data_IF_997696234892
#
_entry.id   IF_997696234892
#
_cell.length_a   1.000
_cell.length_b   1.000
_cell.length_c   1.000
_cell.angle_alpha   90.00
_cell.angle_beta   90.00
_cell.angle_gamma   90.00
#
_symmetry.space_group_name_H-M   'P 1'
#
loop_
_entity.id
_entity.type
_entity.pdbx_description
1 polymer ?
#
# COMPACT_ATOMS: atom_id res chain seq x y z
N UNK A 1 16.81 46.14 36.80
CA UNK A 1 17.27 44.56 35.35
C UNK A 1 16.40 45.38 34.28
N UNK A 2 17.03 45.03 33.19
CA UNK A 2 16.10 46.10 32.08
C UNK A 2 16.09 44.72 31.22
N UNK A 3 14.58 44.77 31.20
CA UNK A 3 13.90 43.17 29.78
C UNK A 3 14.18 44.05 28.39
N UNK A 4 15.34 43.74 28.32
CA UNK A 4 15.56 44.08 26.58
C UNK A 4 14.27 42.90 25.92
N UNK A 5 12.90 44.03 25.46
CA UNK A 5 12.39 43.52 24.16
C UNK A 5 13.03 43.27 23.33
N UNK A 6 13.24 42.33 22.77
CA UNK A 6 13.51 41.17 21.59
C UNK A 6 12.53 41.91 20.06
N UNK A 7 12.99 42.83 19.60
CA UNK A 7 11.97 43.19 18.62
C UNK A 7 12.27 42.08 17.50
N UNK A 8 11.11 41.39 17.26
CA UNK A 8 11.19 40.22 15.74
C UNK A 8 11.70 40.70 15.03
N UNK A 9 12.49 40.35 14.28
CA UNK A 9 12.59 40.89 13.07
C UNK A 9 11.29 40.54 12.24
N UNK A 10 10.73 41.53 11.16
CA UNK A 10 9.72 41.42 10.55
C UNK A 10 9.68 40.33 9.22
N UNK A 11 10.93 40.59 8.65
CA UNK A 11 11.70 39.79 7.53
C UNK A 11 11.31 38.06 8.47
N UNK A 12 11.83 37.93 9.64
CA UNK A 12 12.10 36.00 10.77
C UNK A 12 10.07 35.73 10.85
N UNK A 13 9.53 36.95 11.32
CA UNK A 13 7.84 36.52 11.08
C UNK A 13 7.16 36.42 10.21
N UNK A 14 7.41 36.80 8.81
CA UNK A 14 7.36 37.03 7.42
C UNK A 14 8.03 35.13 6.87
N UNK A 15 9.04 35.15 7.47
CA UNK A 15 9.36 34.08 7.14
C UNK A 15 8.52 32.49 7.54
N UNK A 16 8.24 32.54 8.69
CA UNK A 16 8.07 31.89 9.47
C UNK A 16 6.21 31.50 9.24
N UNK A 17 5.09 32.24 8.64
CA UNK A 17 4.34 33.05 7.83
C UNK A 17 4.32 31.69 6.90
N UNK A 18 5.16 32.28 5.87
CA UNK A 18 5.58 31.78 4.80
C UNK A 18 5.88 30.15 4.82
N UNK A 19 6.60 29.99 5.70
CA UNK A 19 7.20 28.12 5.75
C UNK A 19 5.56 27.65 6.23
N UNK A 20 5.11 28.29 7.75
CA UNK A 20 3.75 27.87 7.85
C UNK A 20 2.91 27.44 7.26
N UNK A 21 2.36 28.56 6.36
CA UNK A 21 1.82 28.49 4.90
C UNK A 21 2.04 27.38 4.06
N UNK A 22 2.87 26.94 3.77
CA UNK A 22 3.92 26.12 2.90
C UNK A 22 3.16 24.42 3.37
N UNK A 23 3.91 24.22 4.79
CA UNK A 23 3.95 23.35 5.61
C UNK A 23 1.99 22.98 5.65
N UNK A 24 0.91 23.56 5.44
CA UNK A 24 -0.65 23.38 5.77
C UNK A 24 -1.07 22.96 4.45
N UNK A 25 -0.75 23.78 3.49
CA UNK A 25 -0.94 23.47 1.92
C UNK A 25 -0.31 22.24 1.58
N UNK A 26 0.71 21.58 1.84
CA UNK A 26 1.42 20.55 1.57
C UNK A 26 0.11 18.98 1.38
N UNK A 27 -0.44 19.19 2.51
CA UNK A 27 -2.06 18.32 2.74
C UNK A 27 -2.57 18.00 1.96
N UNK A 28 -3.40 19.57 1.80
CA UNK A 28 -4.43 19.71 1.32
C UNK A 28 -3.79 19.69 -0.25
N UNK A 29 -2.90 20.52 -0.84
CA UNK A 29 -2.59 20.15 -2.21
C UNK A 29 -2.21 18.33 -2.92
N UNK A 30 -1.60 18.23 -2.03
CA UNK A 30 -1.63 16.92 -2.15
C UNK A 30 -3.01 15.69 -2.22
N UNK A 31 -3.75 16.00 -1.47
CA UNK A 31 -5.02 15.22 -1.44
C UNK A 31 -5.99 15.41 -2.35
N UNK A 32 -5.62 16.69 -2.94
CA UNK A 32 -6.48 17.72 -4.39
C UNK A 32 -5.80 16.80 -5.39
N UNK A 33 -4.58 16.73 -5.37
CA UNK A 33 -3.73 16.17 -6.46
C UNK A 33 -4.33 14.20 -6.62
N UNK A 34 -4.02 13.90 -5.69
CA UNK A 34 -4.48 12.30 -5.49
C UNK A 34 -5.88 11.98 -5.74
N UNK A 35 -6.74 13.21 -5.59
CA UNK A 35 -8.15 12.76 -5.79
C UNK A 35 -8.27 13.32 -7.28
N UNK A 36 -7.53 14.25 -7.78
CA UNK A 36 -7.72 14.56 -8.95
C UNK A 36 -6.81 13.09 -10.14
N UNK A 37 -6.08 12.82 -9.83
CA UNK A 37 -5.71 11.57 -10.42
C UNK A 37 -6.68 10.21 -10.14
N UNK A 38 -7.26 9.77 -8.83
CA UNK A 38 -8.52 8.83 -8.74
C UNK A 38 -9.63 9.30 -10.03
N UNK A 39 -10.17 10.82 -10.29
CA UNK A 39 -10.73 10.37 -10.63
C UNK A 39 -11.11 10.71 -12.79
N UNK A 40 -9.59 11.25 -12.73
CA UNK A 40 -9.10 10.59 -13.94
C UNK A 40 -9.08 9.22 -14.46
N UNK A 41 -8.35 8.46 -13.93
CA UNK A 41 -8.70 6.81 -13.64
C UNK A 41 -9.87 6.70 -14.21
N UNK A 42 -10.48 6.73 -13.15
CA UNK A 42 -11.86 6.06 -13.36
C UNK A 42 -12.45 6.60 -13.95
N UNK A 43 -12.42 7.64 -15.12
CA UNK A 43 -13.27 8.26 -15.73
C UNK A 43 -12.58 7.69 -17.00
N UNK A 44 -11.25 7.31 -17.45
CA UNK A 44 -10.75 6.40 -18.47
C UNK A 44 -11.24 5.31 -18.20
N UNK A 45 -11.51 4.15 -17.24
CA UNK A 45 -12.20 3.18 -17.28
C UNK A 45 -13.59 2.84 -17.13
N UNK A 46 -14.26 3.94 -17.27
CA UNK A 46 -16.24 3.98 -17.87
C UNK A 46 -16.37 4.18 -19.21
N UNK A 47 -16.67 3.40 -20.15
CA UNK A 47 -16.93 3.83 -21.55
C UNK A 47 -17.88 5.25 -21.74
N UNK A 48 -17.86 5.99 -22.58
CA UNK A 48 -18.12 7.14 -22.73
C UNK A 48 -19.75 7.08 -22.83
N UNK A 49 -20.25 6.16 -23.24
CA UNK A 49 -21.91 5.75 -23.60
C UNK A 49 -22.49 5.71 -22.27
N UNK A 50 -21.54 5.41 -21.04
CA UNK A 50 -21.69 5.05 -19.57
C UNK A 50 -21.78 5.82 -18.65
N UNK A 51 -20.74 6.82 -18.96
CA UNK A 51 -20.48 7.94 -17.61
C UNK A 51 -21.51 9.09 -18.07
N UNK A 52 -22.12 9.48 -17.07
CA UNK A 52 -23.35 10.52 -16.95
C UNK A 52 -22.60 12.14 -17.03
N UNK A 53 -21.58 12.26 -17.02
CA UNK A 53 -20.82 13.52 -17.33
C UNK A 53 -20.98 13.58 -18.85
N UNK A 54 -20.71 12.76 -19.95
CA UNK A 54 -20.99 12.41 -21.48
C UNK A 54 -22.91 13.30 -21.80
N UNK A 55 -23.93 13.19 -20.91
CA UNK A 55 -24.84 13.06 -21.11
C UNK A 55 -25.32 14.88 -20.14
N UNK A 56 -25.00 14.87 -19.31
CA UNK A 56 -25.13 15.90 -18.42
C UNK A 56 -24.85 17.06 -18.61
N UNK A 57 -25.45 18.52 -18.88
CA UNK A 57 -24.91 19.52 -18.89
C UNK A 57 -23.76 19.93 -17.79
N UNK A 58 -23.81 19.62 -17.14
CA UNK A 58 -22.71 19.80 -15.99
C UNK A 58 -21.98 18.48 -15.52
N UNK A 59 -20.73 18.72 -14.83
CA UNK A 59 -19.92 17.53 -14.65
C UNK A 59 -20.34 17.50 -13.13
N UNK A 60 -20.68 16.34 -12.99
CA UNK A 60 -20.51 15.81 -11.60
C UNK A 60 -19.02 15.39 -11.11
N UNK A 61 -18.32 16.33 -10.57
CA UNK A 61 -16.83 15.36 -9.76
C UNK A 61 -17.48 14.33 -9.14
N UNK A 62 -16.72 13.19 -8.92
CA UNK A 62 -16.11 11.85 -8.36
C UNK A 62 -17.61 10.81 -8.91
N UNK A 63 -18.87 11.14 -9.61
CA UNK A 63 -19.86 10.25 -10.03
C UNK A 63 -18.93 8.99 -10.88
N UNK A 64 -17.80 9.24 -11.77
CA UNK A 64 -16.86 7.92 -11.75
C UNK A 64 -16.61 7.65 -10.85
N UNK A 65 -16.07 7.76 -9.88
CA UNK A 65 -15.46 7.02 -8.47
C UNK A 65 -16.47 5.76 -8.27
N UNK A 66 -17.72 6.30 -8.17
CA UNK A 66 -18.95 5.75 -7.89
C UNK A 66 -19.50 4.41 -9.02
N UNK A 67 -19.49 5.02 -9.91
CA UNK A 67 -19.60 4.06 -11.05
C UNK A 67 -18.49 2.50 -11.10
N UNK A 68 -17.90 3.55 -11.21
CA UNK A 68 -16.33 2.36 -11.07
C UNK A 68 -16.01 1.57 -10.08
N UNK A 69 -16.47 1.69 -9.05
CA UNK A 69 -16.68 1.28 -8.07
C UNK A 69 -18.06 -0.61 -8.12
N UNK A 70 -18.90 0.15 -8.62
CA UNK A 70 -20.33 -0.60 -9.02
C UNK A 70 -19.68 -1.33 -10.01
N UNK A 71 -19.27 -1.26 -11.35
CA UNK A 71 -18.21 -2.06 -11.85
C UNK A 71 -17.53 -3.10 -11.56
N UNK A 72 -16.80 -2.12 -10.93
CA UNK A 72 -15.83 -3.66 -10.23
C UNK A 72 -16.36 -4.42 -9.50
N UNK A 73 -17.33 -4.12 -8.55
CA UNK A 73 -18.08 -4.66 -7.60
C UNK A 73 -19.23 -6.14 -8.52
N UNK A 74 -19.60 -5.54 -9.89
CA UNK A 74 -20.58 -6.34 -10.36
C UNK A 74 -19.26 -7.55 -11.45
N UNK A 75 -18.22 -7.15 -11.55
CA UNK A 75 -17.02 -7.50 -12.28
C UNK A 75 -16.71 -8.88 -11.66
N UNK A 76 -15.99 -8.28 -10.35
CA UNK A 76 -15.98 -9.33 -9.17
C UNK A 76 -16.99 -10.35 -9.16
N UNK A 77 -18.42 -9.76 -8.52
CA UNK A 77 -19.35 -10.97 -8.26
C UNK A 77 -19.68 -11.49 -9.82
N UNK A 78 -19.85 -11.33 -10.55
CA UNK A 78 -19.61 -12.28 -11.63
C UNK A 78 -18.49 -12.93 -12.38
N UNK A 79 -17.11 -13.31 -11.48
CA UNK A 79 -15.72 -13.32 -11.78
C UNK A 79 -16.35 -14.80 -10.41
N UNK A 80 -16.95 -14.54 -9.75
CA UNK A 80 -17.37 -15.85 -8.82
C UNK A 80 -18.37 -16.31 -8.85
N UNK A 81 -18.88 -16.49 -10.31
CA UNK A 81 -19.73 -17.09 -11.18
C UNK A 81 -19.50 -18.42 -11.75
N UNK A 82 -20.16 -19.61 -11.94
CA UNK A 82 -19.41 -20.42 -13.03
C UNK A 82 -18.67 -20.37 -14.01
N UNK A 83 -19.84 -19.46 -14.91
CA UNK A 83 -19.48 -18.62 -15.77
C UNK A 83 -18.20 -18.02 -16.19
N UNK A 84 -17.87 -17.19 -15.20
CA UNK A 84 -16.68 -16.19 -14.87
C UNK A 84 -15.74 -16.73 -14.61
N UNK A 85 -15.79 -17.78 -14.06
CA UNK A 85 -14.67 -18.49 -13.31
C UNK A 85 -13.77 -19.15 -14.70
N UNK A 86 -14.63 -20.01 -15.38
CA UNK A 86 -14.30 -20.14 -17.11
C UNK A 86 -13.68 -19.47 -18.08
N UNK A 87 -14.25 -18.25 -17.80
CA UNK A 87 -14.00 -16.31 -18.73
C UNK A 87 -12.34 -16.46 -18.00
N UNK A 88 -12.45 -16.13 -16.81
CA UNK A 88 -10.99 -15.82 -16.66
C UNK A 88 -10.16 -17.51 -16.30
N UNK A 89 -10.18 -18.31 -16.34
CA UNK A 89 -9.56 -19.68 -16.78
C UNK A 89 -9.25 -19.14 -18.74
N UNK A 90 -9.99 -18.94 -19.25
CA UNK A 90 -9.30 -18.77 -20.71
C UNK A 90 -8.24 -17.59 -20.82
N UNK A 91 -8.86 -16.63 -19.99
CA UNK A 91 -7.89 -15.29 -20.14
C UNK A 91 -6.64 -15.76 -19.02
N UNK A 92 -6.53 -16.17 -18.42
CA UNK A 92 -5.57 -17.09 -17.70
C UNK A 92 -4.21 -17.71 -18.68
N UNK A 93 -4.65 -18.58 -19.33
CA UNK A 93 -4.31 -19.72 -20.14
C UNK A 93 -3.84 -18.69 -21.41
N UNK A 94 -4.48 -17.93 -21.88
CA UNK A 94 -4.09 -16.97 -23.00
C UNK A 94 -3.20 -15.98 -22.78
N UNK A 95 -2.77 -15.16 -21.55
CA UNK A 95 -1.81 -14.91 -21.06
C UNK A 95 -0.52 -15.54 -21.20
N UNK A 96 -0.79 -16.49 -20.15
CA UNK A 96 0.27 -17.43 -20.28
C UNK A 96 0.90 -18.38 -21.57
N UNK A 97 0.05 -17.82 -22.65
CA UNK A 97 0.93 -18.68 -23.85
C UNK A 97 2.09 -17.57 -24.39
N UNK A 98 1.83 -16.47 -24.22
CA UNK A 98 2.78 -15.28 -24.74
C UNK A 98 3.72 -14.86 -23.50
N UNK A 99 4.97 -15.59 -23.89
CA UNK A 99 6.04 -15.63 -22.88
C UNK A 99 6.67 -14.59 -22.20
N UNK A 100 6.51 -13.24 -22.73
CA UNK A 100 7.04 -12.18 -22.22
C UNK A 100 5.22 -11.79 -20.89
N UNK A 101 4.61 -11.68 -21.70
CA UNK A 101 3.26 -11.39 -20.88
C UNK A 101 3.16 -12.25 -19.71
N UNK A 102 3.39 -13.64 -19.94
CA UNK A 102 3.45 -14.88 -18.60
C UNK A 102 4.16 -13.78 -17.81
N UNK A 103 5.27 -13.85 -17.36
CA UNK A 103 6.46 -13.62 -16.43
C UNK A 103 5.40 -11.84 -15.84
N UNK A 104 5.36 -11.14 -16.43
CA UNK A 104 4.56 -9.79 -15.98
C UNK A 104 3.21 -10.49 -15.22
N UNK A 105 2.39 -11.40 -15.62
CA UNK A 105 1.11 -11.43 -15.38
C UNK A 105 1.08 -12.21 -14.38
N UNK A 106 1.96 -13.13 -14.42
CA UNK A 106 1.89 -14.39 -12.86
C UNK A 106 2.66 -13.73 -11.88
N UNK A 107 3.49 -12.71 -12.14
CA UNK A 107 4.09 -11.90 -11.01
C UNK A 107 3.03 -11.22 -10.31
N UNK A 108 1.96 -10.32 -11.17
CA UNK A 108 1.10 -9.52 -10.76
C UNK A 108 0.11 -10.25 -9.96
N UNK A 109 -0.43 -11.46 -10.89
CA UNK A 109 -1.63 -12.55 -9.89
C UNK A 109 -1.11 -13.03 -8.57
N UNK A 110 0.34 -13.44 -8.65
CA UNK A 110 1.21 -14.02 -7.21
C UNK A 110 1.13 -12.73 -6.60
N UNK A 111 1.09 -11.74 -6.61
CA UNK A 111 1.32 -10.50 -5.53
C UNK A 111 -0.05 -10.41 -5.42
N UNK A 112 -1.48 -10.03 -6.44
CA UNK A 112 -2.20 -10.35 -5.83
C UNK A 112 -2.96 -11.59 -4.89
N UNK A 113 -2.37 -12.35 -5.38
CA UNK A 113 -2.96 -13.27 -4.49
C UNK A 113 -2.22 -13.77 -2.93
N UNK A 114 -0.91 -12.80 -2.59
CA UNK A 114 -0.46 -12.80 -1.16
C UNK A 114 -0.93 -11.42 -0.96
N UNK A 115 -1.99 -10.48 -1.37
CA UNK A 115 -2.83 -9.37 -0.62
C UNK A 115 -4.16 -9.71 -0.12
N UNK A 116 -4.65 -10.61 -1.59
CA UNK A 116 -6.35 -11.05 -1.27
C UNK A 116 -6.52 -11.89 -0.47
N UNK A 117 -5.60 -13.45 -0.24
CA UNK A 117 -5.97 -14.58 0.92
C UNK A 117 -6.19 -13.60 1.86
N UNK A 118 -7.35 -13.65 2.34
CA UNK A 118 -7.58 -13.83 3.69
C UNK A 118 -7.80 -15.64 4.14
N UNK A 119 -6.24 -15.46 4.17
CA UNK A 119 -5.40 -16.34 5.19
C UNK A 119 -6.05 -16.37 6.54
N UNK A 120 -6.75 -16.73 7.46
CA UNK A 120 -6.84 -17.11 8.65
C UNK A 120 -5.69 -17.13 9.43
N UNK A 121 -4.25 -17.48 8.93
CA UNK A 121 -2.99 -16.42 9.66
C UNK A 121 -2.90 -15.36 9.42
N UNK A 122 -3.51 -14.26 10.34
CA UNK A 122 -2.80 -13.06 10.25
C UNK A 122 -1.17 -12.50 9.50
N UNK A 123 -2.12 -11.65 8.34
CA UNK A 123 0.05 -11.31 7.94
C UNK A 123 0.15 -10.57 9.26
N UNK A 124 1.31 -11.09 9.58
CA UNK A 124 1.66 -11.25 11.43
C UNK A 124 2.54 -9.79 11.17
N UNK A 125 2.46 -8.88 11.88
CA UNK A 125 3.07 -7.77 12.38
C UNK A 125 4.51 -8.39 12.78
N UNK A 126 5.58 -8.37 12.95
CA UNK A 126 6.68 -8.75 12.98
C UNK A 126 7.50 -8.15 13.75
N UNK A 127 8.74 -7.98 14.72
CA UNK A 127 9.41 -7.48 14.99
C UNK A 127 10.79 -8.15 15.24
N UNK A 128 11.90 -7.80 14.13
CA UNK A 128 12.86 -9.06 14.06
C UNK A 128 14.12 -8.11 14.24
N UNK A 129 15.51 -8.90 14.68
CA UNK A 129 16.72 -7.99 14.76
C UNK A 129 17.34 -7.63 13.27
N UNK A 130 17.49 -6.50 13.07
CA UNK A 130 17.78 -6.37 11.12
C UNK A 130 18.63 -4.92 11.47
N UNK A 131 19.41 -4.68 10.85
CA UNK A 131 20.40 -5.46 9.92
C UNK A 131 21.48 -6.26 11.00
N UNK A 132 21.35 -5.49 12.93
CA UNK A 132 22.27 -6.61 13.41
C UNK A 132 22.25 -6.89 14.68
N UNK A 133 22.40 -7.61 15.87
CA UNK A 133 22.02 -7.72 17.20
C UNK A 133 21.53 -6.26 17.98
N UNK A 134 20.75 -6.07 18.48
CA UNK A 134 20.03 -5.00 19.01
C UNK A 134 19.52 -4.01 18.57
N UNK A 135 19.40 -4.29 17.08
CA UNK A 135 18.70 -3.06 16.54
C UNK A 135 17.23 -4.08 15.77
N UNK A 136 16.28 -3.46 15.68
CA UNK A 136 14.73 -4.16 15.75
C UNK A 136 14.20 -3.23 14.48
N UNK A 137 13.60 -4.39 13.50
CA UNK A 137 13.00 -3.50 12.42
C UNK A 137 11.32 -4.15 12.68
N UNK A 138 10.61 -3.55 12.01
CA UNK A 138 9.60 -4.27 12.09
C UNK A 138 8.73 -4.32 10.55
N UNK A 139 8.64 -5.60 10.57
CA UNK A 139 7.56 -6.44 9.22
C UNK A 139 6.77 -7.03 9.19
N UNK A 140 6.64 -7.89 7.94
CA UNK A 140 5.46 -8.29 7.73
C UNK A 140 5.85 -9.97 7.71
N UNK A 141 5.53 -10.91 8.31
CA UNK A 141 5.41 -11.94 8.17
C UNK A 141 5.01 -12.71 7.04
N UNK A 142 5.72 -13.57 5.98
CA UNK A 142 4.52 -13.65 4.53
C UNK A 142 3.88 -14.91 4.82
N UNK A 143 5.14 -15.99 4.65
CA UNK A 143 5.28 -17.73 4.15
C UNK A 143 6.88 -17.77 5.23
N UNK A 144 6.16 -19.74 5.68
CA UNK A 144 7.11 -20.12 5.65
C UNK A 144 8.16 -20.56 4.38
N UNK A 145 9.15 -20.44 4.64
CA UNK A 145 10.15 -21.03 3.53
C UNK A 145 10.29 -22.20 3.34
N UNK A 146 9.74 -23.27 2.52
CA UNK A 146 10.26 -24.65 2.40
C UNK A 146 11.07 -24.75 1.24
N UNK A 147 11.91 -24.14 0.78
CA UNK A 147 12.22 -24.02 -1.14
C UNK A 147 13.84 -24.50 -0.57
N UNK A 148 14.89 -24.68 -1.50
CA UNK A 148 16.07 -24.75 -0.87
C UNK A 148 16.93 -23.93 -0.17
N UNK A 149 16.06 -22.61 0.05
CA UNK A 149 17.34 -21.89 0.89
C UNK A 149 17.05 -22.57 2.52
N UNK A 150 15.66 -23.13 2.69
CA UNK A 150 15.37 -23.83 3.95
C UNK A 150 16.12 -25.33 4.17
N UNK A 151 16.37 -25.86 3.28
CA UNK A 151 17.28 -27.01 3.13
C UNK A 151 18.75 -27.17 3.33
N UNK A 152 18.97 -25.91 2.39
CA UNK A 152 20.99 -25.46 2.76
C UNK A 152 20.61 -24.86 4.29
N UNK A 153 19.94 -24.09 4.94
CA UNK A 153 19.94 -24.12 6.49
C UNK A 153 19.88 -24.88 7.15
N UNK A 154 18.92 -25.70 7.15
CA UNK A 154 18.54 -26.66 8.24
C UNK A 154 17.89 -25.61 8.92
N UNK A 155 17.48 -25.01 8.70
CA UNK A 155 16.71 -24.14 9.71
C UNK A 155 15.29 -24.20 9.08
N UNK A 156 13.81 -23.81 9.80
CA UNK A 156 12.42 -23.37 9.69
C UNK A 156 12.84 -21.94 9.29
N UNK A 157 12.72 -21.41 8.47
CA UNK A 157 13.00 -20.15 8.29
C UNK A 157 11.15 -19.75 7.82
N UNK A 158 11.49 -18.27 8.29
CA UNK A 158 10.12 -17.73 7.65
C UNK A 158 10.74 -16.47 6.79
N UNK A 159 9.64 -16.04 5.29
CA UNK A 159 9.79 -15.31 5.01
C UNK A 159 9.22 -13.78 5.80
N UNK A 160 10.31 -12.76 5.93
CA UNK A 160 9.73 -11.27 6.36
C UNK A 160 10.45 -10.21 5.16
N UNK A 161 9.47 -9.64 4.79
CA UNK A 161 9.14 -8.28 4.18
C UNK A 161 9.47 -6.88 5.45
N UNK A 162 10.32 -6.36 5.76
CA UNK A 162 10.97 -4.73 5.58
C UNK A 162 10.36 -4.49 5.06
N UNK A 163 9.49 -3.16 5.05
CA UNK A 163 9.51 -2.18 4.43
C UNK A 163 10.62 -0.86 4.63
N UNK A 164 10.67 0.01 3.54
CA UNK A 164 11.25 1.52 3.81
C UNK A 164 10.06 2.79 4.24
N UNK A 165 10.98 3.56 4.92
CA UNK A 165 9.93 4.81 4.98
C UNK A 165 10.82 5.55 4.38
N UNK A 166 9.51 6.48 3.80
CA UNK A 166 7.74 7.20 4.60
C UNK A 166 7.46 5.86 3.31
N UNK A 167 8.12 5.20 1.65
CA UNK A 167 7.34 4.28 0.91
C UNK A 167 7.05 3.21 1.34
N UNK A 168 6.51 2.33 2.30
CA UNK A 168 6.00 1.01 2.33
C UNK A 168 5.61 0.03 1.21
N UNK A 169 5.64 0.60 0.14
CA UNK A 169 5.60 -0.77 -1.01
C UNK A 169 6.90 -1.13 -1.35
N UNK A 170 8.04 -0.58 -1.05
CA UNK A 170 9.54 -0.91 -1.41
C UNK A 170 10.15 -0.98 -0.12
N UNK A 171 11.21 -2.33 -0.30
CA UNK A 171 11.65 -3.09 0.84
C UNK A 171 12.50 -4.22 0.94
N UNK A 172 13.01 -4.83 1.79
CA UNK A 172 13.81 -6.11 1.47
C UNK A 172 13.25 -7.44 2.09
N UNK A 173 13.56 -8.06 1.40
CA UNK A 173 12.66 -9.64 1.82
C UNK A 173 13.94 -10.86 2.20
N UNK A 174 13.83 -11.14 3.57
CA UNK A 174 14.50 -11.35 4.58
C UNK A 174 14.39 -12.66 5.17
N UNK A 175 14.86 -13.85 5.29
CA UNK A 175 14.88 -15.06 6.08
C UNK A 175 15.21 -15.09 7.51
N UNK A 176 14.30 -14.98 8.32
CA UNK A 176 14.56 -15.53 9.95
C UNK A 176 14.48 -16.87 9.99
N UNK A 177 15.35 -17.32 10.98
CA UNK A 177 14.47 -18.31 11.63
C UNK A 177 13.46 -17.93 12.64
N UNK A 178 12.35 -19.13 13.08
CA UNK A 178 10.90 -19.09 13.28
C UNK A 178 11.53 -18.66 14.96
N UNK A 179 12.22 -18.87 15.47
CA UNK A 179 12.95 -18.73 16.67
C UNK A 179 13.37 -16.85 17.24
N UNK A 180 13.36 -16.40 15.92
CA UNK A 180 14.38 -15.46 15.74
C UNK A 180 13.43 -14.14 15.73
N UNK A 181 11.94 -14.68 15.41
CA UNK A 181 10.51 -13.83 14.91
C UNK A 181 9.75 -13.33 16.36
N UNK A 182 9.70 -12.15 16.33
CA UNK A 182 8.45 -11.82 17.69
C UNK A 182 7.42 -11.30 17.04
N UNK A 183 6.11 -12.21 17.25
CA UNK A 183 4.92 -11.42 16.81
C UNK A 183 4.26 -10.57 17.90
N UNK A 184 3.78 -9.32 16.70
CA UNK A 184 3.23 -8.30 17.49
C UNK A 184 1.71 -8.26 17.78
N UNK A 185 0.85 -7.97 18.38
CA UNK A 185 -0.48 -7.47 18.38
C UNK A 185 -0.90 -6.68 18.35
N UNK A 186 -0.42 -6.41 16.89
CA UNK A 186 -0.84 -4.74 15.90
C UNK A 186 -1.55 -5.04 14.27
N UNK A 187 -2.33 -4.51 14.32
CA UNK A 187 -2.61 -4.63 13.05
C UNK A 187 -1.65 -4.33 11.76
N UNK A 188 -2.43 -5.25 10.63
CA UNK A 188 -1.48 -4.15 9.67
C UNK A 188 -1.66 -2.70 9.03
N UNK A 189 -2.88 -2.00 9.56
CA UNK A 189 -2.86 -0.72 9.08
C UNK A 189 -2.18 -0.30 10.17
N UNK A 190 -2.40 -0.21 11.59
CA UNK A 190 -1.01 0.05 12.65
C UNK A 190 -0.07 0.46 12.35
N UNK A 191 0.82 -0.75 11.97
CA UNK A 191 2.21 -0.92 11.37
C UNK A 191 2.67 0.10 10.15
N UNK A 192 1.94 -0.08 9.33
CA UNK A 192 1.53 0.61 8.12
C UNK A 192 1.95 1.96 8.04
N UNK A 193 1.55 2.74 9.01
CA UNK A 193 0.91 3.71 9.84
C UNK A 193 2.51 4.40 10.86
N UNK A 194 2.42 3.55 11.38
CA UNK A 194 3.83 3.50 12.32
C UNK A 194 5.15 3.57 11.23
N UNK A 195 5.63 2.79 10.27
CA UNK A 195 6.21 2.96 9.20
C UNK A 195 6.35 4.23 8.36
N UNK A 196 5.27 4.36 8.02
CA UNK A 196 4.64 5.82 7.20
C UNK A 196 5.11 6.85 7.36
N UNK A 197 4.97 7.03 8.89
CA UNK A 197 5.17 8.54 9.89
C UNK A 197 6.86 8.12 10.67
N UNK A 198 7.47 7.67 10.02
CA UNK A 198 8.84 7.05 10.77
C UNK A 198 9.09 7.20 12.49
N UNK A 199 7.84 6.30 12.79
CA UNK A 199 7.68 5.72 13.45
C UNK A 199 7.01 7.32 14.72
N UNK A 200 6.69 8.12 13.92
CA UNK A 200 6.04 8.87 15.30
C UNK A 200 4.69 9.22 15.24
N UNK A 201 4.04 7.79 14.68
CA UNK A 201 2.32 7.39 15.19
C UNK A 201 2.69 6.28 16.15
N UNK A 202 2.42 6.42 17.02
CA UNK A 202 2.75 5.57 18.30
C UNK A 202 1.06 5.25 18.67
N UNK A 203 0.32 4.24 18.87
CA UNK A 203 -0.48 3.93 19.68
C UNK A 203 -0.46 3.92 20.87
N UNK A 204 -0.91 4.92 22.04
CA UNK A 204 -0.31 4.81 23.44
C UNK A 204 -0.83 3.61 24.00
N UNK A 205 -0.24 2.77 25.14
CA UNK A 205 -0.45 2.05 25.49
C UNK A 205 -1.74 2.11 26.00
#
# INVERSE_FOLDING_TARGET
MSKKSKKKSISLTLRNYFITGVVVLIPIGFTLYLSKILIGISSNLIPKNINPNSYLPFNIPGVEIVISIVLITIVGGLSLSFFGRRILKLIDDLFKRIPFLRTVYSAIVQMTETFSKKDDGKKSVVLVEYPRKGVWAVGFATKENTGEMAQKTGKKLINVFIPTTPNPTSGFLLMFPYEDIIYLNMSFEEASKFIVSAGTSTKKP
#
